data_IF_027032347766
#
_entry.id   IF_027032347766
#
_cell.length_a   1.000
_cell.length_b   1.000
_cell.length_c   1.000
_cell.angle_alpha   90.00
_cell.angle_beta   90.00
_cell.angle_gamma   90.00
#
_symmetry.space_group_name_H-M   'P 1'
#
loop_
_entity.id
_entity.type
_entity.pdbx_description
1 polymer ?
#
# COMPACT_ATOMS: atom_id res chain seq x y z
N UNK A 1 7.33 -10.10 -32.98
CA UNK A 1 6.16 -9.55 -32.67
C UNK A 1 5.41 -9.17 -33.34
N UNK A 2 3.52 -9.36 -33.82
CA UNK A 2 2.55 -9.14 -34.70
C UNK A 2 2.20 -7.78 -34.68
N UNK A 3 2.97 -6.79 -33.66
CA UNK A 3 2.95 -5.40 -33.20
C UNK A 3 2.86 -4.36 -34.56
N UNK A 4 1.67 -3.90 -34.62
CA UNK A 4 1.32 -3.15 -35.99
C UNK A 4 3.19 -1.54 -36.04
N UNK A 5 3.11 -1.67 -37.28
CA UNK A 5 4.80 -0.36 -36.94
C UNK A 5 4.79 0.90 -36.33
N UNK A 6 3.22 1.15 -36.37
CA UNK A 6 2.76 2.78 -35.55
C UNK A 6 3.45 3.07 -34.67
N UNK A 7 2.69 1.80 -33.20
CA UNK A 7 3.56 1.66 -32.56
C UNK A 7 4.85 0.90 -32.13
N UNK A 8 5.65 0.83 -32.88
CA UNK A 8 6.75 0.62 -32.84
C UNK A 8 7.70 1.88 -33.10
N UNK A 9 7.00 2.58 -34.44
CA UNK A 9 7.71 4.13 -34.25
C UNK A 9 7.68 5.04 -32.97
N UNK A 10 6.32 4.89 -32.32
CA UNK A 10 6.17 5.47 -30.90
C UNK A 10 7.13 5.29 -29.47
N UNK A 11 7.52 3.90 -29.81
CA UNK A 11 8.61 3.23 -28.88
C UNK A 11 9.79 3.88 -28.93
N UNK A 12 10.35 3.52 -30.65
CA UNK A 12 11.72 4.07 -31.04
C UNK A 12 11.61 5.63 -31.12
N UNK A 13 10.54 6.33 -30.88
CA UNK A 13 10.42 7.78 -30.67
C UNK A 13 11.26 8.14 -29.24
N UNK A 14 10.65 7.12 -28.37
CA UNK A 14 11.03 7.35 -26.98
C UNK A 14 12.67 6.55 -26.48
N UNK A 15 12.84 5.53 -27.35
CA UNK A 15 13.92 5.19 -26.99
C UNK A 15 14.96 5.94 -27.51
N UNK A 16 14.42 6.63 -28.69
CA UNK A 16 15.74 7.91 -29.41
C UNK A 16 15.85 8.97 -28.35
N UNK A 17 14.86 9.05 -27.52
CA UNK A 17 14.68 10.55 -26.85
C UNK A 17 15.56 10.26 -25.55
N UNK A 18 15.79 9.16 -24.69
CA UNK A 18 16.42 8.58 -23.82
C UNK A 18 17.45 8.76 -24.33
N UNK A 19 18.21 8.15 -25.41
CA UNK A 19 19.51 8.63 -25.65
C UNK A 19 19.53 9.99 -26.11
N UNK A 20 19.46 10.71 -26.39
CA UNK A 20 19.31 12.08 -26.16
C UNK A 20 19.65 12.44 -24.66
N UNK A 21 18.87 12.44 -23.74
CA UNK A 21 19.10 12.70 -22.45
C UNK A 21 20.13 12.03 -21.87
N UNK A 22 20.82 11.28 -21.90
CA UNK A 22 22.22 10.45 -21.65
C UNK A 22 23.13 11.05 -21.81
N UNK A 23 23.02 11.74 -23.86
CA UNK A 23 24.14 12.35 -23.78
C UNK A 23 24.17 13.74 -23.45
N UNK A 24 22.88 14.32 -23.13
CA UNK A 24 22.81 16.46 -23.03
C UNK A 24 22.04 16.23 -21.92
N UNK A 25 21.44 15.44 -20.95
CA UNK A 25 20.87 15.76 -19.86
C UNK A 25 19.01 16.09 -19.99
N UNK A 26 18.67 16.48 -19.12
CA UNK A 26 17.46 17.19 -19.03
C UNK A 26 17.36 18.54 -19.47
N UNK A 27 16.45 19.45 -20.52
CA UNK A 27 16.62 20.46 -20.53
C UNK A 27 16.15 21.55 -19.53
N UNK A 28 16.68 22.59 -19.47
CA UNK A 28 17.19 23.06 -18.73
C UNK A 28 16.10 24.74 -18.49
N UNK A 29 14.76 24.86 -19.41
CA UNK A 29 14.31 25.63 -19.85
C UNK A 29 12.18 25.01 -19.98
N UNK A 30 11.62 25.32 -19.46
CA UNK A 30 10.19 24.80 -19.18
C UNK A 30 9.81 24.99 -20.33
N UNK A 31 9.78 25.28 -21.93
CA UNK A 31 9.15 24.48 -22.97
C UNK A 31 9.76 23.07 -23.30
N UNK A 32 11.08 23.06 -23.32
CA UNK A 32 11.67 21.69 -23.79
C UNK A 32 11.54 20.45 -22.30
N UNK A 33 11.51 21.21 -21.74
CA UNK A 33 11.37 20.48 -20.28
C UNK A 33 9.86 19.75 -20.11
N UNK A 34 9.09 20.62 -20.83
CA UNK A 34 7.62 19.92 -20.46
C UNK A 34 7.27 19.02 -21.51
N UNK A 35 7.57 19.34 -23.26
CA UNK A 35 7.76 18.57 -24.26
C UNK A 35 8.54 17.03 -23.92
N UNK A 36 9.41 17.16 -22.85
CA UNK A 36 10.00 15.94 -22.74
C UNK A 36 9.20 15.32 -21.86
N UNK A 37 8.68 15.88 -20.52
CA UNK A 37 7.36 15.32 -19.82
C UNK A 37 5.78 14.84 -20.69
N UNK A 38 5.38 15.47 -22.03
CA UNK A 38 4.69 15.57 -22.40
C UNK A 38 4.53 14.17 -23.25
N UNK A 39 6.02 13.53 -23.68
CA UNK A 39 6.03 12.02 -24.08
C UNK A 39 5.93 11.42 -23.10
N UNK A 40 5.32 11.27 -22.05
CA UNK A 40 5.27 10.77 -20.68
C UNK A 40 6.78 9.81 -19.63
N UNK A 41 8.18 11.08 -19.87
CA UNK A 41 8.51 10.78 -19.41
C UNK A 41 8.21 10.80 -17.43
N UNK A 42 8.31 9.96 -16.41
CA UNK A 42 8.30 9.87 -15.20
C UNK A 42 9.97 11.06 -14.79
N UNK A 43 9.71 11.18 -13.47
CA UNK A 43 10.80 12.06 -12.86
C UNK A 43 11.92 10.73 -12.80
N UNK A 44 11.31 9.56 -11.98
CA UNK A 44 12.54 8.78 -11.79
C UNK A 44 13.31 7.63 -13.12
N UNK A 45 12.55 8.08 -14.45
CA UNK A 45 13.24 7.45 -15.41
C UNK A 45 14.28 8.88 -15.81
N UNK A 46 14.01 9.82 -15.94
CA UNK A 46 14.49 10.93 -16.21
C UNK A 46 16.02 10.87 -15.76
N UNK A 47 15.58 10.63 -14.20
CA UNK A 47 16.56 10.42 -12.77
C UNK A 47 17.71 9.81 -13.30
N UNK A 48 17.32 8.23 -13.84
CA UNK A 48 17.72 7.22 -13.88
C UNK A 48 18.93 7.18 -15.73
N UNK A 49 18.18 7.87 -16.75
CA UNK A 49 18.68 8.45 -17.28
C UNK A 49 19.96 9.55 -17.28
N UNK A 50 20.46 10.27 -16.26
CA UNK A 50 21.00 11.42 -16.15
C UNK A 50 21.91 11.02 -14.76
N UNK A 51 21.28 9.95 -14.13
CA UNK A 51 22.32 9.34 -13.39
C UNK A 51 22.00 10.01 -12.10
N UNK A 52 20.85 10.97 -11.86
CA UNK A 52 20.62 11.53 -10.47
C UNK A 52 19.41 10.88 -10.04
N UNK A 53 19.05 12.04 -8.56
CA UNK A 53 18.34 11.62 -7.95
C UNK A 53 16.34 11.62 -8.33
N UNK A 54 15.40 11.15 -8.28
CA UNK A 54 14.09 11.75 -8.92
C UNK A 54 13.79 13.38 -8.37
N UNK A 55 14.13 13.58 -7.12
CA UNK A 55 14.04 14.45 -6.27
C UNK A 55 14.58 15.77 -7.18
N UNK A 56 15.90 15.69 -7.82
CA UNK A 56 16.33 16.69 -8.49
C UNK A 56 15.72 16.93 -9.68
N UNK A 57 15.22 16.23 -10.48
CA UNK A 57 14.40 16.29 -11.41
C UNK A 57 12.52 17.06 -11.19
N UNK A 58 12.69 16.51 -10.41
CA UNK A 58 11.37 17.28 -9.44
C UNK A 58 11.60 18.88 -9.07
N UNK A 59 13.12 19.11 -8.41
CA UNK A 59 12.76 20.37 -8.72
C UNK A 59 13.43 21.30 -9.60
N UNK A 60 14.11 20.69 -10.22
CA UNK A 60 14.44 20.77 -11.83
C UNK A 60 12.59 21.44 -12.27
N UNK A 61 11.61 20.71 -12.36
CA UNK A 61 10.63 21.04 -12.93
C UNK A 61 9.74 22.03 -11.85
N UNK A 62 9.32 21.59 -10.69
CA UNK A 62 9.43 23.08 -10.23
C UNK A 62 9.62 24.55 -9.98
N UNK A 63 11.07 24.52 -10.35
CA UNK A 63 11.83 25.67 -10.67
C UNK A 63 11.61 26.48 -11.78
N UNK A 64 10.88 26.06 -12.40
CA UNK A 64 10.60 25.86 -14.11
C UNK A 64 9.32 26.21 -14.53
N UNK A 65 8.39 25.95 -12.95
CA UNK A 65 6.83 25.86 -12.94
C UNK A 65 6.13 24.72 -14.29
N UNK A 66 6.94 23.67 -14.27
CA UNK A 66 6.69 23.09 -15.24
C UNK A 66 5.72 21.87 -14.87
N UNK A 67 4.73 22.00 -14.48
CA UNK A 67 3.36 21.15 -13.80
C UNK A 67 2.50 20.64 -14.87
N UNK A 68 1.86 19.34 -14.83
CA UNK A 68 0.91 18.67 -15.25
C UNK A 68 -0.53 19.64 -15.46
N UNK A 69 -1.28 19.28 -16.06
CA UNK A 69 -2.54 19.91 -16.16
C UNK A 69 -3.68 19.00 -16.18
N UNK A 70 -4.91 18.88 -15.42
CA UNK A 70 -6.00 18.07 -15.52
C UNK A 70 -6.77 18.04 -16.78
N UNK A 71 -7.42 17.56 -17.17
CA UNK A 71 -8.31 17.01 -18.38
C UNK A 71 -9.44 16.72 -18.15
N UNK A 72 -10.97 17.29 -18.55
CA UNK A 72 -11.95 16.07 -17.45
C UNK A 72 -11.96 14.85 -18.92
N UNK A 73 -12.18 13.63 -18.73
CA UNK A 73 -13.04 12.83 -19.34
C UNK A 73 -14.92 13.32 -19.81
N UNK A 74 -15.23 13.52 -20.89
CA UNK A 74 -16.36 13.87 -21.41
C UNK A 74 -17.28 13.40 -22.18
N UNK A 75 -16.60 12.52 -22.93
CA UNK A 75 -17.64 11.64 -24.38
C UNK A 75 -17.33 12.55 -25.56
N UNK A 76 -17.22 13.83 -25.46
CA UNK A 76 -17.70 14.36 -26.57
C UNK A 76 -16.35 15.34 -27.16
N UNK A 77 -14.99 14.90 -26.72
CA UNK A 77 -14.07 16.17 -27.46
C UNK A 77 -14.13 17.48 -27.11
N UNK A 78 -14.77 17.79 -25.69
CA UNK A 78 -15.05 19.41 -25.36
C UNK A 78 -16.13 19.99 -26.47
N UNK A 79 -16.84 18.98 -27.02
CA UNK A 79 -18.50 19.83 -27.91
C UNK A 79 -19.52 20.14 -27.18
N UNK A 80 -19.19 20.00 -25.68
CA UNK A 80 -19.96 19.81 -24.54
C UNK A 80 -19.37 19.50 -23.22
N UNK A 81 -19.42 21.06 -22.71
CA UNK A 81 -19.06 21.04 -20.88
C UNK A 81 -19.90 20.09 -20.63
N UNK A 82 -18.57 19.26 -19.59
CA UNK A 82 -19.04 18.00 -18.94
C UNK A 82 -18.82 18.65 -17.10
N UNK A 83 -20.04 18.69 -16.67
CA UNK A 83 -20.10 18.77 -14.94
C UNK A 83 -19.42 17.97 -14.09
N UNK A 84 -18.80 16.46 -14.57
CA UNK A 84 -18.35 15.47 -13.80
C UNK A 84 -16.69 15.78 -13.78
N UNK A 85 -16.23 15.59 -12.32
CA UNK A 85 -14.92 15.71 -12.20
C UNK A 85 -14.23 14.59 -12.56
N UNK A 86 -14.14 13.52 -13.52
CA UNK A 86 -13.64 12.50 -14.02
C UNK A 86 -12.62 12.90 -15.16
N UNK A 87 -11.04 12.99 -14.49
CA UNK A 87 -9.87 13.55 -14.71
C UNK A 87 -8.60 12.93 -15.07
N UNK A 88 -7.77 13.27 -15.76
CA UNK A 88 -6.88 12.52 -16.02
C UNK A 88 -5.04 13.52 -16.12
N UNK A 89 -3.93 13.18 -15.92
CA UNK A 89 -3.30 14.46 -15.82
C UNK A 89 -2.10 14.04 -17.15
N UNK A 90 -1.90 16.02 -18.10
CA UNK A 90 -0.90 15.73 -18.85
C UNK A 90 -0.41 17.15 -19.17
N UNK A 91 0.57 16.85 -20.17
CA UNK A 91 1.47 17.96 -20.00
C UNK A 91 1.59 18.86 -21.52
N UNK A 92 0.16 19.15 -21.29
CA UNK A 92 -0.66 19.96 -23.02
C UNK A 92 0.47 21.08 -23.29
N UNK A 93 0.87 21.21 -24.38
CA UNK A 93 1.50 22.67 -24.86
C UNK A 93 0.37 24.07 -24.39
N UNK A 94 0.75 24.70 -24.32
CA UNK A 94 0.03 25.99 -24.13
C UNK A 94 -0.92 26.13 -26.15
N UNK A 95 -2.11 26.40 -25.40
CA UNK A 95 -2.58 26.69 -27.03
C UNK A 95 -3.02 28.53 -26.67
N UNK A 96 -2.82 29.04 -27.43
CA UNK A 96 -2.63 30.63 -27.99
C UNK A 96 -2.00 31.15 -26.15
N UNK A 97 -1.12 30.31 -26.16
CA UNK A 97 -0.13 31.04 -24.80
C UNK A 97 -0.38 30.81 -23.24
N UNK A 98 -1.41 29.99 -23.33
CA UNK A 98 -1.94 29.29 -21.67
C UNK A 98 -2.16 28.17 -22.17
N UNK A 99 -2.31 27.91 -20.53
CA UNK A 99 -2.62 26.27 -20.43
C UNK A 99 -3.88 26.22 -19.88
N UNK A 100 -4.18 24.98 -20.37
CA UNK A 100 -5.82 25.20 -20.14
C UNK A 100 -5.78 24.00 -19.16
N UNK A 101 -5.90 24.49 -17.60
CA UNK A 101 -6.95 23.09 -16.93
C UNK A 101 -8.00 23.18 -16.69
N UNK A 102 -8.54 22.67 -16.55
CA UNK A 102 -9.93 21.58 -16.37
C UNK A 102 -10.16 21.00 -14.71
N UNK A 103 -9.13 20.91 -14.21
CA UNK A 103 -9.18 20.75 -12.71
C UNK A 103 -10.56 21.44 -11.87
N UNK A 104 -10.69 22.91 -12.14
CA UNK A 104 -11.50 23.81 -11.51
C UNK A 104 -11.62 23.28 -10.10
N UNK A 105 -10.55 23.07 -9.09
CA UNK A 105 -10.40 22.72 -8.09
C UNK A 105 -11.43 23.58 -6.94
N UNK A 106 -12.15 22.58 -5.99
CA UNK A 106 -13.48 23.58 -5.42
C UNK A 106 -12.64 23.82 -4.21
N UNK A 107 -13.59 24.86 -3.22
CA UNK A 107 -12.90 25.56 -1.90
C UNK A 107 -13.32 24.22 -0.70
N UNK A 108 -14.12 23.53 -0.82
CA UNK A 108 -14.46 22.48 -0.11
C UNK A 108 -13.24 22.16 1.02
N UNK A 109 -13.88 21.37 2.03
CA UNK A 109 -12.48 20.28 2.94
C UNK A 109 -12.76 19.00 2.28
N UNK A 110 -11.77 18.64 1.99
CA UNK A 110 -11.16 17.29 1.04
C UNK A 110 -10.32 16.39 1.84
N UNK A 111 -10.96 15.43 1.81
CA UNK A 111 -10.21 13.78 1.99
C UNK A 111 -9.84 13.38 0.63
N UNK A 112 -8.41 12.78 0.74
CA UNK A 112 -7.94 12.35 -0.47
C UNK A 112 -8.00 10.57 -0.22
N UNK A 113 -8.23 9.69 -1.26
CA UNK A 113 -8.07 8.27 -0.96
C UNK A 113 -7.92 7.63 -2.00
N UNK A 114 -6.06 6.96 -1.63
CA UNK A 114 -5.58 6.14 -2.42
C UNK A 114 -6.11 4.93 -2.92
N UNK A 115 -6.36 4.63 -4.27
CA UNK A 115 -7.01 3.35 -4.50
C UNK A 115 -5.97 2.30 -4.33
N UNK A 116 -6.13 1.24 -5.04
CA UNK A 116 -5.03 -0.02 -5.13
C UNK A 116 -4.06 -0.33 -6.25
N UNK A 117 -4.76 0.39 -7.32
CA UNK A 117 -3.92 0.22 -9.01
C UNK A 117 -4.65 -1.28 -9.21
N UNK A 118 -3.77 -1.67 -10.32
CA UNK A 118 -4.40 -3.14 -10.64
C UNK A 118 -4.67 -4.37 -9.94
N UNK A 119 -5.54 -5.03 -9.71
CA UNK A 119 -5.79 -6.08 -8.96
C UNK A 119 -4.61 -7.33 -9.17
N UNK A 120 -4.48 -8.13 -8.10
CA UNK A 120 -3.01 -9.09 -8.22
C UNK A 120 -3.35 -9.84 -6.66
N UNK A 121 -3.19 -10.76 -7.34
CA UNK A 121 -2.94 -11.95 -6.03
C UNK A 121 -2.13 -11.05 -4.23
N UNK A 122 -3.05 -11.56 -3.48
CA UNK A 122 -3.14 -10.99 -2.32
C UNK A 122 -3.47 -9.20 -1.83
N UNK A 123 -3.81 -8.87 -3.31
CA UNK A 123 -4.70 -7.09 -3.65
C UNK A 123 -5.42 -7.03 -4.66
N UNK A 124 -6.45 -7.77 -4.08
CA UNK A 124 -8.04 -7.37 -5.34
C UNK A 124 -8.43 -7.11 -4.62
N UNK A 125 -10.15 -7.22 -4.77
CA UNK A 125 -11.54 -5.73 -4.84
C UNK A 125 -12.10 -5.84 -3.52
N UNK A 126 -11.18 -6.54 -2.79
CA UNK A 126 -11.79 -6.16 -1.24
C UNK A 126 -11.14 -4.95 -0.72
N UNK A 127 -10.18 -4.23 -1.08
CA UNK A 127 -9.10 -3.33 -1.22
C UNK A 127 -10.27 -1.79 -1.65
N UNK A 128 -10.59 -2.24 -2.83
CA UNK A 128 -11.92 -1.38 -3.67
C UNK A 128 -12.69 -1.22 -2.69
N UNK A 129 -13.51 -2.38 -2.27
CA UNK A 129 -14.48 -2.10 -1.63
C UNK A 129 -14.21 -1.29 -0.38
N UNK A 130 -13.37 -1.07 -0.23
CA UNK A 130 -12.97 -0.01 1.48
C UNK A 130 -13.12 0.93 0.88
N UNK A 131 -11.85 0.94 -0.29
CA UNK A 131 -12.01 2.68 -1.04
C UNK A 131 -13.37 2.98 -0.92
N UNK A 132 -14.28 2.34 -2.38
CA UNK A 132 -15.64 3.05 -2.29
C UNK A 132 -16.33 3.22 -0.68
N UNK A 133 -16.09 2.85 0.21
CA UNK A 133 -17.10 2.68 1.76
C UNK A 133 -16.15 4.40 1.86
N UNK A 134 -15.04 4.28 2.57
CA UNK A 134 -14.44 5.38 2.40
C UNK A 134 -14.91 7.42 2.15
N UNK A 135 -15.13 6.65 0.69
CA UNK A 135 -15.82 7.87 -0.26
C UNK A 135 -17.17 8.39 0.24
N UNK A 136 -18.16 7.19 0.26
CA UNK A 136 -19.73 7.46 0.43
C UNK A 136 -19.33 7.81 2.11
N UNK A 137 -18.89 7.46 2.64
CA UNK A 137 -18.68 7.77 4.45
C UNK A 137 -18.26 9.23 4.12
N UNK A 138 -17.26 9.56 3.86
CA UNK A 138 -16.82 11.26 3.59
C UNK A 138 -17.13 12.06 3.18
N UNK A 139 -18.55 11.86 2.08
CA UNK A 139 -19.59 12.19 1.79
C UNK A 139 -20.74 12.61 2.29
N UNK A 140 -20.74 11.55 3.37
CA UNK A 140 -22.10 11.72 4.12
C UNK A 140 -21.78 12.75 5.20
N UNK A 141 -20.47 13.04 5.91
CA UNK A 141 -19.62 13.33 6.61
C UNK A 141 -19.37 14.86 6.47
N UNK A 142 -19.52 15.06 4.88
CA UNK A 142 -19.55 16.70 4.33
C UNK A 142 -18.11 17.20 4.02
N UNK A 143 -17.27 16.11 3.50
CA UNK A 143 -16.32 16.10 3.13
C UNK A 143 -16.30 15.93 1.87
N UNK A 144 -15.91 16.69 0.83
CA UNK A 144 -15.15 16.46 -0.81
C UNK A 144 -14.35 15.20 -0.69
N UNK A 145 -15.23 13.68 -0.86
CA UNK A 145 -14.05 12.91 -1.62
C UNK A 145 -12.92 12.69 -2.49
N UNK A 146 -12.04 13.16 -2.50
CA UNK A 146 -11.55 12.69 -3.70
C UNK A 146 -10.51 11.59 -4.14
N UNK A 147 -11.08 11.11 -5.24
CA UNK A 147 -10.19 9.33 -5.46
C UNK A 147 -9.26 9.49 -6.68
N UNK A 148 -8.37 8.61 -6.04
CA UNK A 148 -6.72 9.01 -7.09
C UNK A 148 -6.76 7.38 -6.97
N UNK A 149 -6.73 6.32 -8.42
CA UNK A 149 -6.77 5.40 -8.70
C UNK A 149 -6.64 4.98 -10.02
N UNK A 150 -6.21 3.82 -10.31
CA UNK A 150 -6.14 3.77 -12.46
C UNK A 150 -6.18 2.08 -12.45
N UNK A 151 -6.89 1.55 -11.76
CA UNK A 151 -7.66 0.22 -12.04
C UNK A 151 -9.29 0.45 -12.81
N UNK A 152 -8.92 -0.06 -14.01
CA UNK A 152 -10.42 0.25 -14.73
C UNK A 152 -11.45 -0.54 -14.36
N UNK A 153 -10.86 -1.51 -14.03
CA UNK A 153 -12.30 -2.83 -13.64
C UNK A 153 -13.21 -2.68 -12.37
N UNK A 154 -12.48 -1.65 -11.37
CA UNK A 154 -13.28 -1.43 -10.21
C UNK A 154 -14.33 -0.18 -10.19
N UNK A 155 -14.98 -0.22 -8.59
CA UNK A 155 -16.06 0.58 -8.70
C UNK A 155 -15.43 1.92 -8.18
N UNK A 156 -14.42 2.25 -7.64
CA UNK A 156 -13.75 2.83 -6.96
C UNK A 156 -13.75 4.14 -8.26
N UNK A 157 -13.17 3.58 -9.52
CA UNK A 157 -12.64 4.48 -10.49
C UNK A 157 -14.17 4.31 -11.64
N UNK A 158 -14.99 4.47 -10.60
CA UNK A 158 -16.70 5.03 -10.96
C UNK A 158 -16.70 6.51 -10.41
N UNK A 159 -17.01 7.49 -11.65
CA UNK A 159 -17.06 8.96 -11.07
C UNK A 159 -18.22 9.42 -10.46
N UNK A 160 -19.12 8.31 -10.18
CA UNK A 160 -20.43 8.48 -9.32
C UNK A 160 -20.07 8.63 -7.71
N UNK A 161 -18.84 7.10 -7.40
CA UNK A 161 -18.63 6.96 -6.41
C UNK A 161 -17.37 8.02 -5.83
N UNK A 162 -16.82 9.54 -6.07
CA UNK A 162 -16.48 10.37 -5.17
C UNK A 162 -16.98 11.24 -5.98
N UNK A 163 -16.41 12.81 -5.36
CA UNK A 163 -16.71 13.96 -5.86
C UNK A 163 -16.15 14.44 -6.85
N UNK A 164 -14.47 13.79 -7.09
CA UNK A 164 -13.72 14.33 -7.62
C UNK A 164 -12.57 12.56 -8.30
N UNK A 165 -12.55 12.47 -9.21
CA UNK A 165 -12.26 11.26 -9.53
C UNK A 165 -10.79 11.67 -10.51
N UNK A 166 -9.28 11.14 -10.09
CA UNK A 166 -8.48 11.34 -10.89
C UNK A 166 -7.89 9.76 -11.12
N UNK A 167 -7.75 9.32 -12.47
CA UNK A 167 -7.57 7.88 -13.41
C UNK A 167 -6.02 8.26 -13.45
N UNK A 168 -5.47 8.16 -12.50
CA UNK A 168 -3.83 8.34 -12.15
C UNK A 168 -2.93 7.19 -11.87
N UNK A 169 -1.94 7.20 -12.15
CA UNK A 169 -1.08 6.07 -11.36
C UNK A 169 -0.84 6.49 -10.16
N UNK A 170 -0.47 5.29 -9.12
CA UNK A 170 -0.15 5.73 -7.50
C UNK A 170 1.23 6.00 -7.23
N UNK A 171 1.75 6.65 -7.95
CA UNK A 171 3.68 7.32 -7.82
C UNK A 171 3.28 8.39 -7.03
N UNK A 172 4.54 8.40 -6.39
CA UNK A 172 4.52 9.71 -5.50
C UNK A 172 4.88 11.10 -6.53
N UNK A 173 5.11 10.86 -7.78
CA UNK A 173 4.84 12.13 -8.23
C UNK A 173 3.62 12.17 -8.71
N UNK A 174 2.76 11.50 -9.08
CA UNK A 174 1.31 11.82 -10.02
C UNK A 174 0.62 12.44 -8.67
N UNK A 175 0.37 11.20 -7.33
CA UNK A 175 -0.19 11.85 -6.49
C UNK A 175 0.14 13.16 -5.80
N UNK A 176 1.83 13.50 -5.36
CA UNK A 176 1.84 14.80 -4.96
C UNK A 176 2.02 15.91 -6.07
N UNK A 177 1.60 15.55 -7.53
CA UNK A 177 0.89 16.59 -7.96
C UNK A 177 -0.61 16.80 -7.75
N UNK A 178 -1.20 15.89 -7.99
CA UNK A 178 -2.61 16.45 -7.50
C UNK A 178 -3.10 16.86 -6.51
N UNK A 179 -2.18 16.39 -5.27
CA UNK A 179 -2.11 17.11 -3.73
C UNK A 179 -1.72 18.44 -3.86
N UNK A 180 -1.06 18.56 -4.83
CA UNK A 180 -0.63 20.17 -5.11
C UNK A 180 -1.76 20.93 -6.07
N UNK A 181 -2.59 20.33 -6.66
CA UNK A 181 -3.43 21.33 -7.39
C UNK A 181 -4.64 20.97 -6.76
N UNK A 182 -4.78 20.02 -5.83
CA UNK A 182 -6.40 20.34 -4.77
C UNK A 182 -6.05 21.22 -3.71
N UNK A 183 -4.72 21.88 -3.32
CA UNK A 183 -4.31 22.31 -2.27
C UNK A 183 -3.97 23.88 -2.72
N UNK A 184 -4.72 24.14 -4.43
CA UNK A 184 -4.52 25.75 -4.76
C UNK A 184 -5.75 26.43 -4.01
N UNK A 185 -7.40 25.39 -3.67
CA UNK A 185 -8.54 25.85 -3.09
C UNK A 185 -8.83 25.38 -1.98
N UNK A 186 -9.71 25.57 -1.29
CA UNK A 186 -10.04 24.85 0.03
C UNK A 186 -9.31 24.67 1.06
N UNK A 187 -9.44 23.31 1.55
CA UNK A 187 -8.74 22.42 3.13
C UNK A 187 -8.67 21.43 2.37
N UNK A 188 -6.95 20.92 2.35
CA UNK A 188 -6.74 19.30 2.34
C UNK A 188 -6.60 19.32 3.69
N UNK A 189 -7.63 18.44 4.27
CA UNK A 189 -7.40 17.68 5.70
C UNK A 189 -6.70 16.60 5.46
N UNK A 190 -6.39 15.91 4.59
CA UNK A 190 -5.24 15.04 4.50
C UNK A 190 -5.60 13.44 3.42
N UNK A 191 -4.98 12.37 3.61
CA UNK A 191 -5.14 11.50 2.64
C UNK A 191 -5.32 10.18 3.31
N UNK A 192 -5.75 9.48 2.93
CA UNK A 192 -6.06 7.92 3.44
C UNK A 192 -5.68 6.91 2.41
N UNK A 193 -4.57 6.23 3.04
CA UNK A 193 -3.22 5.18 2.31
C UNK A 193 -3.70 3.94 2.79
N UNK A 194 -4.59 3.72 4.12
CA UNK A 194 -4.80 2.30 4.76
C UNK A 194 -5.77 1.21 3.99
N UNK A 195 -6.22 2.39 2.87
CA UNK A 195 -7.40 1.15 2.26
C UNK A 195 -7.08 0.43 0.77
N UNK A 196 -6.42 1.26 0.03
CA UNK A 196 -5.34 0.42 -1.13
C UNK A 196 -5.05 -0.55 -1.04
N UNK A 197 -4.48 -1.01 0.26
CA UNK A 197 -3.33 -2.50 0.05
C UNK A 197 -2.12 -2.00 0.31
N UNK A 198 -0.74 -2.44 -0.29
CA UNK A 198 0.01 -1.82 -0.12
C UNK A 198 0.68 -1.13 -0.98
N UNK A 199 0.14 -0.76 -2.06
CA UNK A 199 0.63 0.24 -3.33
C UNK A 199 0.72 1.69 -2.33
N UNK A 200 -0.32 1.74 -1.76
CA UNK A 200 -0.12 3.28 -1.18
C UNK A 200 0.47 3.50 0.38
N UNK A 201 0.21 2.62 0.86
CA UNK A 201 1.41 2.21 1.84
C UNK A 201 2.78 2.86 1.94
N UNK A 202 3.39 2.00 0.58
CA UNK A 202 4.52 2.48 -0.11
C UNK A 202 4.80 4.13 -0.69
N UNK A 203 4.27 5.10 -0.49
CA UNK A 203 3.78 6.28 -0.77
C UNK A 203 3.51 7.44 0.26
N UNK A 204 3.73 6.57 1.72
CA UNK A 204 3.37 6.81 3.14
C UNK A 204 4.82 7.81 3.09
N UNK A 205 5.77 7.57 3.12
CA UNK A 205 7.17 8.22 3.43
C UNK A 205 7.14 9.86 2.47
N UNK A 206 6.65 9.52 1.18
CA UNK A 206 6.94 10.88 0.33
C UNK A 206 5.69 12.22 0.72
N UNK A 207 5.04 11.61 0.95
CA UNK A 207 3.76 12.18 1.50
C UNK A 207 4.01 12.96 3.00
N UNK A 208 4.67 12.71 3.49
CA UNK A 208 4.86 12.83 4.95
C UNK A 208 6.41 14.09 4.69
N UNK A 209 7.20 13.70 3.64
CA UNK A 209 8.01 14.32 3.17
C UNK A 209 7.50 15.71 2.93
N UNK A 210 6.70 15.41 2.08
CA UNK A 210 5.78 16.64 1.26
C UNK A 210 4.78 17.77 2.52
N UNK A 211 5.24 17.08 3.75
CA UNK A 211 4.15 17.66 4.54
C UNK A 211 2.45 17.07 4.45
N UNK A 212 2.41 16.50 4.02
CA UNK A 212 0.78 16.14 3.45
C UNK A 212 0.28 15.48 4.87
N UNK A 213 -0.68 15.53 5.74
CA UNK A 213 -1.28 15.03 6.49
C UNK A 213 -1.90 13.65 6.22
N UNK A 214 -1.25 12.56 6.31
CA UNK A 214 -1.98 11.14 6.79
C UNK A 214 -2.89 11.08 7.50
N UNK A 215 -4.28 10.59 7.38
CA UNK A 215 -4.99 10.10 8.43
C UNK A 215 -5.18 9.36 8.53
N UNK A 216 -5.53 9.26 9.87
CA UNK A 216 -5.99 7.51 10.49
C UNK A 216 -4.51 7.15 11.32
N UNK A 217 -4.32 5.99 10.99
CA UNK A 217 -3.09 5.12 11.70
C UNK A 217 -1.68 6.16 11.12
N UNK A 218 -0.78 6.60 11.91
CA UNK A 218 0.72 7.29 11.59
C UNK A 218 1.32 6.17 11.09
N UNK A 219 2.21 6.61 9.49
CA UNK A 219 3.10 6.25 9.12
C UNK A 219 4.04 5.19 10.15
N UNK A 220 4.06 5.71 11.14
CA UNK A 220 5.49 5.36 11.80
C UNK A 220 4.71 4.11 12.48
N UNK A 221 3.62 4.04 12.87
CA UNK A 221 3.04 3.40 13.91
C UNK A 221 3.14 1.92 12.93
N UNK A 222 2.63 1.99 11.46
CA UNK A 222 2.70 1.01 10.47
C UNK A 222 4.05 0.55 10.52
N UNK A 223 4.94 1.11 10.22
CA UNK A 223 6.57 1.11 9.97
C UNK A 223 7.06 0.32 11.60
N UNK A 224 6.55 0.57 12.63
CA UNK A 224 6.45 0.40 13.68
C UNK A 224 5.31 -1.75 14.19
N UNK A 225 4.51 -1.48 13.35
CA UNK A 225 4.41 -3.17 13.03
C UNK A 225 4.68 -3.84 12.13
N UNK A 226 5.59 -3.24 10.96
CA UNK A 226 6.32 -4.16 9.73
C UNK A 226 7.85 -4.32 10.43
N UNK A 227 8.14 -3.25 11.17
CA UNK A 227 9.43 -3.60 11.72
C UNK A 227 9.42 -4.81 12.93
N UNK A 228 10.28 -5.76 13.11
CA UNK A 228 10.40 -7.22 13.69
C UNK A 228 11.13 -6.17 15.22
N UNK A 229 12.04 -5.66 14.90
CA UNK A 229 12.61 -5.23 16.61
C UNK A 229 11.73 -4.46 16.96
N UNK A 230 11.47 -3.88 16.51
CA UNK A 230 10.09 -2.71 17.18
C UNK A 230 9.00 -3.26 17.34
N UNK A 231 7.89 -4.32 16.93
CA UNK A 231 7.03 -5.05 16.81
C UNK A 231 7.67 -6.08 18.25
N UNK A 232 8.90 -6.70 18.23
CA UNK A 232 9.15 -7.61 19.35
C UNK A 232 9.21 -7.01 20.76
N UNK A 233 9.58 -5.67 20.92
CA UNK A 233 9.61 -5.11 21.46
C UNK A 233 7.90 -4.49 22.59
N UNK A 234 7.20 -4.33 21.36
CA UNK A 234 6.18 -4.02 21.81
C UNK A 234 5.09 -5.26 22.42
N UNK A 235 5.60 -6.51 22.03
CA UNK A 235 5.15 -7.51 22.48
C UNK A 235 5.52 -8.23 23.47
N UNK A 236 6.43 -8.21 24.00
CA UNK A 236 7.63 -7.88 25.19
C UNK A 236 6.67 -6.86 26.38
N UNK A 237 6.34 -5.71 25.96
CA UNK A 237 5.92 -5.02 27.03
C UNK A 237 4.96 -5.21 27.18
N UNK A 238 3.41 -5.96 25.81
CA UNK A 238 2.20 -6.15 26.13
C UNK A 238 2.11 -7.49 27.24
N UNK A 239 3.23 -8.66 27.18
CA UNK A 239 2.94 -9.85 28.20
C UNK A 239 2.35 -10.65 26.85
N UNK A 240 2.64 -10.36 25.43
CA UNK A 240 2.21 -11.21 24.53
C UNK A 240 3.38 -12.16 23.98
N UNK A 241 2.49 -13.63 23.33
CA UNK A 241 3.41 -14.68 23.28
C UNK A 241 3.83 -14.19 21.73
N UNK A 242 4.83 -15.10 21.06
CA UNK A 242 5.26 -14.96 19.59
C UNK A 242 5.96 -16.32 19.71
N UNK A 243 5.67 -16.64 18.17
CA UNK A 243 7.15 -17.67 17.37
C UNK A 243 8.47 -17.43 18.22
N UNK A 244 9.35 -18.30 18.26
CA UNK A 244 10.74 -17.79 18.85
C UNK A 244 11.24 -17.72 16.99
N UNK A 245 11.84 -16.48 16.57
CA UNK A 245 12.54 -16.08 15.53
C UNK A 245 13.95 -15.04 15.69
N UNK A 246 14.21 -14.86 14.36
CA UNK A 246 15.20 -14.05 13.66
C UNK A 246 15.24 -13.64 12.77
N UNK A 247 16.49 -12.85 12.34
CA UNK A 247 16.26 -11.89 11.40
C UNK A 247 17.56 -11.85 10.79
N UNK A 248 17.84 -12.27 9.65
CA UNK A 248 19.17 -12.32 8.15
C UNK A 248 19.14 -10.64 7.42
N UNK A 249 20.09 -10.28 7.54
CA UNK A 249 20.52 -9.24 6.86
C UNK A 249 21.38 -9.89 5.45
N UNK A 250 21.44 -11.09 5.72
CA UNK A 250 23.03 -11.70 4.54
C UNK A 250 22.43 -13.52 4.13
N UNK A 251 23.24 -13.89 3.49
CA UNK A 251 22.77 -15.40 3.37
C UNK A 251 23.58 -16.12 4.34
N UNK A 252 24.73 -15.40 4.56
CA UNK A 252 25.49 -16.10 6.04
C UNK A 252 24.80 -15.85 6.88
N UNK A 253 24.52 -14.98 7.67
CA UNK A 253 23.05 -14.78 8.82
C UNK A 253 22.45 -15.37 9.03
N UNK A 254 21.46 -15.84 7.24
CA UNK A 254 20.32 -16.84 7.34
C UNK A 254 20.37 -18.24 7.89
N UNK A 255 21.77 -19.03 7.55
CA UNK A 255 22.08 -19.89 8.00
C UNK A 255 22.16 -19.88 9.72
N UNK A 256 22.96 -18.92 10.16
CA UNK A 256 23.42 -19.19 11.63
C UNK A 256 21.98 -18.84 12.08
N UNK A 257 20.79 -18.01 12.00
CA UNK A 257 19.47 -17.85 12.62
C UNK A 257 18.97 -19.43 12.41
N UNK A 258 19.03 -20.06 11.17
CA UNK A 258 18.67 -21.47 11.01
C UNK A 258 19.04 -22.27 11.85
N UNK A 259 20.53 -22.54 12.16
CA UNK A 259 20.72 -23.39 13.09
C UNK A 259 20.25 -23.16 14.60
N UNK A 260 20.36 -22.04 15.30
CA UNK A 260 19.55 -21.55 16.64
C UNK A 260 18.32 -21.69 16.30
N UNK A 261 17.65 -21.32 15.39
CA UNK A 261 16.32 -21.44 15.86
C UNK A 261 15.81 -23.32 15.84
N UNK A 262 16.40 -23.88 14.53
CA UNK A 262 15.64 -25.18 14.17
C UNK A 262 14.89 -25.37 13.32
N UNK A 263 14.64 -26.43 12.46
CA UNK A 263 13.76 -26.98 11.50
C UNK A 263 12.80 -27.49 12.25
N UNK A 264 11.55 -27.51 11.69
CA UNK A 264 11.50 -26.72 10.88
C UNK A 264 10.88 -24.93 10.83
N UNK A 265 11.23 -23.79 10.12
CA UNK A 265 10.93 -22.81 10.39
C UNK A 265 10.01 -22.26 8.70
N UNK A 266 9.40 -21.05 9.24
CA UNK A 266 8.39 -20.27 7.93
C UNK A 266 9.70 -19.19 7.74
N UNK A 267 9.81 -19.09 6.47
CA UNK A 267 10.91 -18.06 6.18
C UNK A 267 10.21 -17.17 4.55
N UNK A 268 10.14 -15.73 5.42
CA UNK A 268 9.30 -14.92 4.88
C UNK A 268 10.44 -13.63 4.61
N UNK A 269 10.40 -12.98 3.11
CA UNK A 269 11.19 -11.42 2.95
C UNK A 269 10.67 -10.54 3.50
N UNK A 270 11.24 -9.42 4.37
CA UNK A 270 9.86 -8.21 4.55
C UNK A 270 9.34 -7.37 3.39
N UNK A 271 8.41 -6.70 3.84
CA UNK A 271 7.87 -5.59 2.89
C UNK A 271 7.07 -6.49 2.16
N UNK A 272 6.94 -7.54 1.70
CA UNK A 272 5.84 -8.28 0.47
C UNK A 272 4.35 -8.79 1.05
N UNK A 273 3.82 -8.56 0.49
CA UNK A 273 2.39 -8.83 0.12
C UNK A 273 2.02 -10.53 -0.45
N UNK A 274 1.09 -10.93 0.37
CA UNK A 274 0.55 -12.40 -0.03
C UNK A 274 1.14 -13.69 0.12
N UNK A 275 2.43 -13.87 1.24
CA UNK A 275 2.94 -14.68 1.06
C UNK A 275 4.05 -14.90 0.42
N UNK A 276 4.48 -13.42 -0.79
CA UNK A 276 4.94 -13.81 -1.81
C UNK A 276 6.60 -14.01 -1.52
N UNK A 277 7.29 -15.41 -2.03
CA UNK A 277 8.40 -15.96 -1.64
C UNK A 277 8.51 -16.13 0.17
N UNK A 278 7.24 -16.80 0.73
CA UNK A 278 7.37 -17.68 1.85
C UNK A 278 7.02 -18.68 1.85
N UNK A 279 8.29 -19.26 2.39
CA UNK A 279 8.58 -20.64 2.23
C UNK A 279 8.63 -21.47 3.59
N UNK A 280 7.97 -23.06 3.98
CA UNK A 280 8.09 -23.35 5.51
C UNK A 280 9.44 -24.22 4.80
N UNK A 281 10.41 -24.44 5.50
CA UNK A 281 11.76 -24.85 5.39
C UNK A 281 12.10 -26.29 6.40
N UNK A 282 12.12 -27.33 5.97
CA UNK A 282 12.13 -27.95 6.48
C UNK A 282 13.75 -29.16 7.07
N UNK A 283 14.63 -28.41 6.22
CA UNK A 283 15.53 -28.80 6.28
C UNK A 283 16.94 -28.28 6.09
N UNK A 284 18.24 -27.93 6.19
CA UNK A 284 19.60 -27.06 5.53
C UNK A 284 19.43 -27.13 4.16
N UNK A 285 19.07 -28.13 3.37
CA UNK A 285 18.90 -28.62 2.00
C UNK A 285 18.12 -27.55 1.14
N UNK A 286 16.71 -27.59 1.56
CA UNK A 286 15.63 -26.78 1.62
C UNK A 286 16.05 -24.84 1.93
N UNK A 287 16.94 -24.82 2.75
CA UNK A 287 17.23 -23.64 2.73
C UNK A 287 18.26 -23.20 1.81
N UNK A 288 18.97 -23.98 1.81
CA UNK A 288 20.05 -24.10 0.90
C UNK A 288 19.44 -23.38 -0.85
N UNK A 289 18.12 -24.19 -1.26
CA UNK A 289 17.49 -24.19 -2.58
C UNK A 289 16.62 -22.91 -2.32
N UNK A 290 15.81 -22.59 -1.46
CA UNK A 290 15.30 -21.44 -1.19
C UNK A 290 16.27 -19.93 -1.40
N UNK A 291 17.52 -19.84 -0.59
CA UNK A 291 18.39 -18.91 -0.98
C UNK A 291 18.81 -18.37 -2.21
N UNK A 292 19.29 -20.14 -2.87
CA UNK A 292 19.78 -19.70 -4.29
C UNK A 292 19.32 -19.41 -5.66
N UNK A 293 17.45 -20.16 -5.47
CA UNK A 293 16.59 -20.02 -6.19
C UNK A 293 15.94 -19.32 -6.34
N UNK A 294 14.99 -19.24 -4.88
CA UNK A 294 14.15 -18.00 -4.41
C UNK A 294 13.92 -16.84 -4.50
N UNK A 295 15.72 -16.89 -3.61
CA UNK A 295 15.55 -14.91 -3.05
C UNK A 295 15.94 -14.47 -4.52
N UNK A 296 17.18 -14.78 -5.37
CA UNK A 296 17.39 -14.21 -6.34
C UNK A 296 16.00 -13.48 -7.51
N UNK A 297 15.16 -14.05 -7.14
CA UNK A 297 13.92 -14.06 -8.02
C UNK A 297 13.13 -12.74 -7.40
N UNK A 298 13.65 -12.43 -6.34
CA UNK A 298 13.27 -10.63 -5.96
C UNK A 298 13.74 -9.93 -5.93
N UNK A 299 15.27 -9.97 -6.47
CA UNK A 299 15.98 -9.17 -6.68
C UNK A 299 15.57 -8.32 -8.09
N UNK A 300 15.34 -6.70 -8.02
CA UNK A 300 15.21 -5.63 -8.57
C UNK A 300 16.15 -5.97 -10.02
N UNK A 301 15.86 -5.34 -10.69
CA UNK A 301 16.92 -5.50 -11.97
C UNK A 301 17.49 -4.16 -12.12
N UNK A 302 17.59 -3.06 -11.43
CA UNK A 302 18.93 -2.18 -10.86
C UNK A 302 19.80 -3.07 -9.95
N UNK A 303 19.37 -3.78 -9.49
CA UNK A 303 20.81 -4.45 -8.82
C UNK A 303 21.33 -5.82 -9.52
N UNK A 304 20.50 -6.10 -10.19
CA UNK A 304 20.86 -7.56 -11.36
C UNK A 304 22.15 -6.38 -12.42
N UNK A 305 21.67 -5.03 -12.96
CA UNK A 305 22.80 -4.56 -13.61
C UNK A 305 23.90 -4.03 -12.89
N UNK A 306 23.97 -3.17 -11.66
CA UNK A 306 25.12 -3.34 -10.30
C UNK A 306 26.10 -4.38 -10.33
N UNK A 307 25.51 -5.66 -10.56
CA UNK A 307 26.35 -6.82 -9.90
C UNK A 307 26.00 -7.83 -10.81
N UNK A 308 26.20 -7.69 -12.33
CA UNK A 308 25.65 -8.50 -13.27
C UNK A 308 25.83 -10.36 -13.01
N UNK A 309 27.23 -10.00 -12.43
CA UNK A 309 27.73 -12.24 -12.58
C UNK A 309 27.80 -11.81 -10.99
N UNK A 310 27.51 -11.37 -9.63
CA UNK A 310 27.62 -11.79 -8.17
C UNK A 310 26.55 -12.23 -7.68
N UNK A 311 25.48 -13.22 -7.92
CA UNK A 311 24.54 -14.01 -7.16
C UNK A 311 24.23 -13.23 -5.99
N UNK A 312 25.55 -13.73 -4.76
CA UNK A 312 25.78 -13.06 -3.66
C UNK A 312 25.56 -12.11 -3.18
N UNK A 313 26.45 -11.22 -3.82
CA UNK A 313 26.10 -9.92 -3.72
C UNK A 313 24.86 -9.45 -4.25
N UNK A 314 24.36 -9.56 -5.05
CA UNK A 314 22.79 -8.99 -5.79
C UNK A 314 22.32 -9.66 -4.30
N UNK A 315 22.07 -10.61 -3.85
CA UNK A 315 21.27 -11.25 -2.71
C UNK A 315 21.44 -10.44 -1.69
N UNK A 316 22.69 -10.28 -0.84
CA UNK A 316 22.99 -9.40 0.12
C UNK A 316 22.78 -8.08 -0.09
N UNK A 317 23.00 -7.51 -1.04
CA UNK A 317 22.52 -5.66 -1.47
C UNK A 317 20.97 -5.66 -1.58
N UNK A 318 20.11 -6.54 -2.36
CA UNK A 318 18.40 -6.83 -1.79
C UNK A 318 18.41 -6.78 -0.02
N UNK A 319 18.66 -8.00 0.82
CA UNK A 319 18.49 -8.06 2.28
C UNK A 319 19.37 -7.16 2.97
N UNK A 320 20.23 -6.38 2.87
CA UNK A 320 20.76 -5.12 3.19
C UNK A 320 19.71 -4.40 3.91
N UNK A 321 18.43 -4.23 2.76
CA UNK A 321 17.55 -3.34 2.39
C UNK A 321 16.34 -3.93 3.04
N UNK A 322 16.42 -5.58 2.66
CA UNK A 322 14.85 -6.58 3.29
C UNK A 322 15.28 -7.84 3.61
N UNK A 323 15.45 -7.23 4.70
CA UNK A 323 15.55 -8.64 5.74
C UNK A 323 14.75 -9.52 5.41
N UNK A 324 15.82 -11.09 5.50
CA UNK A 324 14.67 -12.17 5.36
C UNK A 324 14.75 -12.80 7.15
N UNK A 325 13.08 -12.94 7.52
CA UNK A 325 12.66 -12.89 8.56
C UNK A 325 12.02 -14.62 8.84
N UNK A 326 12.80 -15.01 9.87
CA UNK A 326 12.62 -16.73 10.07
C UNK A 326 11.65 -16.75 11.36
N UNK A 327 10.84 -17.38 10.99
CA UNK A 327 9.91 -18.09 12.46
C UNK A 327 9.76 -19.35 12.52
N UNK A 328 9.77 -20.05 13.76
CA UNK A 328 9.69 -21.12 14.02
C UNK A 328 8.27 -21.88 13.76
N UNK A 329 8.19 -22.76 12.82
CA UNK A 329 7.10 -23.36 12.36
C UNK A 329 6.00 -24.09 13.53
N UNK A 330 5.00 -23.77 13.83
CA UNK A 330 3.76 -23.79 14.08
C UNK A 330 2.96 -24.89 14.19
N UNK A 331 3.54 -26.08 13.79
CA UNK A 331 2.80 -27.42 13.59
C UNK A 331 1.64 -27.72 14.33
N UNK A 332 0.43 -27.73 13.40
CA UNK A 332 -0.95 -28.16 14.25
C UNK A 332 -1.19 -27.31 14.81
N UNK A 333 -1.02 -25.91 14.66
CA UNK A 333 -2.06 -24.67 14.93
C UNK A 333 -2.62 -24.30 14.51
N UNK A 334 -4.14 -23.85 14.76
CA UNK A 334 -5.22 -23.14 14.73
C UNK A 334 -4.18 -21.71 13.81
N UNK A 335 -5.11 -21.30 12.58
CA UNK A 335 -5.15 -20.05 12.90
C UNK A 335 -5.93 -19.04 12.63
N UNK A 336 -6.27 -17.59 13.06
CA UNK A 336 -7.14 -16.87 13.34
C UNK A 336 -6.37 -15.62 12.91
N UNK A 337 -7.62 -14.58 12.30
CA UNK A 337 -7.70 -13.51 11.68
C UNK A 337 -8.66 -12.84 12.20
N UNK A 338 -8.22 -11.54 13.61
CA UNK A 338 -9.26 -10.62 14.03
C UNK A 338 -8.64 -9.30 13.20
N UNK A 339 -10.30 -8.94 13.00
CA UNK A 339 -10.38 -7.40 12.64
C UNK A 339 -10.90 -6.79 13.68
N UNK A 340 -10.25 -5.66 13.47
CA UNK A 340 -10.20 -4.55 15.00
C UNK A 340 -10.55 -3.02 14.70
N UNK A 341 -11.33 -2.37 14.99
CA UNK A 341 -11.77 -0.87 14.63
C UNK A 341 -10.85 0.20 15.90
N UNK A 342 -10.25 1.26 15.88
CA UNK A 342 -9.93 1.91 17.31
C UNK A 342 -9.74 3.31 16.53
N UNK A 343 -9.73 4.20 17.60
CA UNK A 343 -10.10 5.57 17.39
C UNK A 343 -8.73 6.15 18.60
N UNK A 344 -7.57 5.73 18.46
CA UNK A 344 -6.22 5.42 19.53
C UNK A 344 -7.30 5.28 21.01
N UNK A 345 -8.19 5.36 21.46
CA UNK A 345 -8.55 4.89 22.46
C UNK A 345 -9.25 4.15 22.52
N UNK A 346 -10.83 3.87 22.73
CA UNK A 346 -11.43 2.94 22.05
C UNK A 346 -11.12 2.09 21.54
N UNK A 347 -11.93 0.37 21.32
CA UNK A 347 -11.44 -0.58 20.57
C UNK A 347 -12.58 -1.16 20.01
N UNK A 348 -13.23 -1.64 18.87
CA UNK A 348 -14.24 -2.74 18.75
C UNK A 348 -13.90 -3.92 17.67
N UNK A 349 -13.71 -5.01 18.01
CA UNK A 349 -13.38 -6.45 17.40
C UNK A 349 -14.25 -6.51 17.14
N UNK A 350 -14.53 -6.51 15.25
CA UNK A 350 -15.46 -6.61 14.16
C UNK A 350 -15.68 -7.95 14.34
N UNK A 351 -14.90 -8.86 14.28
CA UNK A 351 -15.10 -9.99 13.50
C UNK A 351 -13.45 -11.00 14.00
N UNK A 352 -13.64 -12.20 14.34
CA UNK A 352 -12.62 -13.31 14.90
C UNK A 352 -12.95 -14.01 14.21
N UNK A 353 -12.03 -14.98 12.95
CA UNK A 353 -11.95 -15.80 11.99
C UNK A 353 -11.35 -16.66 12.45
N UNK A 354 -11.41 -18.28 12.62
CA UNK A 354 -10.84 -18.93 12.89
C UNK A 354 -11.01 -19.70 11.29
N UNK A 355 -9.31 -20.16 10.79
CA UNK A 355 -9.63 -20.91 9.47
C UNK A 355 -9.88 -22.10 9.52
N UNK A 356 -9.63 -22.98 8.23
CA UNK A 356 -10.17 -24.43 8.39
C UNK A 356 -9.23 -25.21 8.49
N UNK A 357 -8.45 -24.20 7.40
CA UNK A 357 -6.76 -25.11 7.97
C UNK A 357 -5.67 -24.53 8.63
N UNK A 358 -4.66 -25.69 8.87
CA UNK A 358 -4.29 -25.03 9.91
C UNK A 358 -2.63 -24.14 9.52
N UNK A 359 -2.34 -23.72 10.75
CA UNK A 359 -1.48 -22.45 10.55
C UNK A 359 0.33 -22.92 9.73
N UNK A 360 0.16 -21.95 8.10
CA UNK A 360 1.04 -22.66 7.33
C UNK A 360 0.27 -22.80 6.10
N UNK A 361 -0.88 -22.34 5.77
CA UNK A 361 -1.42 -22.12 4.57
C UNK A 361 -1.86 -21.00 4.78
N UNK A 362 -1.21 -20.47 3.64
CA UNK A 362 -1.88 -18.29 3.88
C UNK A 362 -2.62 -18.46 3.75
N UNK A 363 -3.31 -17.30 5.12
CA UNK A 363 -4.38 -16.12 5.60
C UNK A 363 -5.61 -16.46 4.42
N UNK A 364 -4.80 -15.78 2.91
CA UNK A 364 -5.70 -15.78 1.51
C UNK A 364 -6.38 -16.57 0.75
N UNK A 365 -5.38 -17.98 1.02
CA UNK A 365 -6.12 -19.04 0.59
C UNK A 365 -6.95 -20.37 1.39
N UNK A 366 -6.57 -19.74 2.95
CA UNK A 366 -7.64 -20.92 3.89
C UNK A 366 -8.90 -20.38 3.83
N UNK A 367 -9.90 -21.42 3.89
CA UNK A 367 -11.44 -21.26 4.09
C UNK A 367 -11.15 -20.38 6.15
N UNK A 368 -12.32 -19.75 6.03
CA UNK A 368 -12.26 -19.27 7.46
C UNK A 368 -13.98 -19.34 7.51
N UNK A 369 -14.21 -19.76 9.27
CA UNK A 369 -15.76 -19.75 9.65
C UNK A 369 -15.51 -18.30 10.60
N UNK A 370 -16.57 -17.81 10.23
CA UNK A 370 -17.10 -16.11 11.96
C UNK A 370 -18.40 -16.78 11.72
N UNK A 371 -18.95 -16.90 12.97
CA UNK A 371 -17.84 -16.67 14.44
C UNK A 371 -16.91 -17.88 13.88
N UNK A 372 -16.29 -18.25 14.97
CA UNK A 372 -14.96 -19.48 15.21
C UNK A 372 -15.97 -20.43 15.47
N UNK A 373 -15.59 -21.84 14.78
CA UNK A 373 -16.23 -22.79 15.15
C UNK A 373 -16.21 -24.49 16.28
N UNK A 374 -14.49 -24.24 16.49
CA UNK A 374 -13.90 -25.04 17.55
C UNK A 374 -13.42 -23.90 18.47
N UNK A 375 -13.17 -23.04 18.42
CA UNK A 375 -12.40 -22.20 19.69
C UNK A 375 -13.20 -22.22 21.04
N UNK A 376 -12.72 -22.58 22.66
CA UNK A 376 -13.34 -22.29 23.81
C UNK A 376 -13.98 -20.72 24.01
N UNK A 377 -14.57 -19.92 24.60
CA UNK A 377 -15.25 -18.90 24.73
C UNK A 377 -13.64 -18.49 25.44
N UNK A 378 -13.29 -19.37 26.46
CA UNK A 378 -12.02 -18.07 27.04
C UNK A 378 -10.79 -17.94 26.22
N UNK A 379 -10.74 -18.30 25.34
CA UNK A 379 -9.50 -18.25 24.17
C UNK A 379 -10.08 -16.75 23.36
N UNK A 380 -11.74 -16.81 23.01
CA UNK A 380 -11.85 -15.86 22.05
C UNK A 380 -11.63 -14.35 22.83
N UNK A 381 -12.03 -14.94 24.48
CA UNK A 381 -11.89 -13.59 24.90
C UNK A 381 -10.42 -12.71 25.35
N UNK A 382 -9.70 -14.25 24.89
CA UNK A 382 -7.80 -14.11 25.33
C UNK A 382 -7.61 -12.96 23.80
N UNK A 383 -8.11 -13.65 22.41
CA UNK A 383 -8.25 -12.92 21.46
C UNK A 383 -8.62 -11.41 21.10
N UNK A 384 -9.63 -11.31 22.02
CA UNK A 384 -10.42 -9.87 21.89
C UNK A 384 -9.57 -9.07 23.06
N UNK A 385 -8.81 -9.67 24.03
CA UNK A 385 -8.10 -8.44 25.09
C UNK A 385 -6.92 -8.60 24.09
N UNK A 386 -5.79 -9.41 23.64
CA UNK A 386 -5.00 -9.10 22.91
C UNK A 386 -5.15 -8.14 21.80
N UNK A 387 -6.12 -8.17 21.22
CA UNK A 387 -6.70 -7.03 19.46
C UNK A 387 -6.56 -5.69 20.65
N UNK A 388 -6.96 -6.04 21.58
CA UNK A 388 -7.40 -4.54 22.12
C UNK A 388 -6.78 -3.69 22.54
N UNK A 389 -5.45 -5.01 23.32
CA UNK A 389 -4.36 -4.09 23.97
C UNK A 389 -3.34 -3.28 22.78
N UNK A 390 -3.33 -4.32 21.56
CA UNK A 390 -2.68 -4.16 20.41
C UNK A 390 -3.17 -2.65 19.51
N UNK A 391 -3.82 -2.83 19.91
CA UNK A 391 -4.92 -1.45 19.16
C UNK A 391 -4.64 -0.52 19.60
N UNK A 392 -4.17 -0.16 21.12
CA UNK A 392 -4.22 0.78 21.39
C UNK A 392 -2.59 1.00 21.54
N UNK A 393 -1.84 0.48 21.55
CA UNK A 393 -0.44 0.23 22.19
C UNK A 393 0.30 1.07 20.92
N UNK A 394 -0.29 0.36 19.38
CA UNK A 394 -0.14 1.10 18.07
C UNK A 394 -0.71 2.41 18.01
N UNK A 395 -1.55 2.84 18.55
CA UNK A 395 -2.20 4.46 18.19
C UNK A 395 -2.91 4.16 16.94
N UNK A 396 -4.04 2.92 17.12
CA UNK A 396 -4.60 2.50 16.13
C UNK A 396 -5.51 3.49 15.72
N UNK A 397 -5.79 4.81 14.60
CA UNK A 397 -7.20 5.19 14.04
C UNK A 397 -7.47 4.69 12.60
N UNK A 398 -8.56 4.15 13.10
CA UNK A 398 -9.36 3.14 12.12
C UNK A 398 -8.90 1.74 12.27
N UNK A 399 -8.80 1.07 11.11
CA UNK A 399 -8.91 -0.65 10.98
C UNK A 399 -7.18 -1.06 11.32
N UNK A 400 -7.48 -1.74 11.72
CA UNK A 400 -6.13 -2.80 12.33
C UNK A 400 -6.89 -4.33 11.76
N UNK A 401 -5.74 -5.58 11.35
CA UNK A 401 -6.18 -6.60 11.47
C UNK A 401 -4.51 -7.35 12.10
N UNK A 402 -4.70 -8.45 12.62
CA UNK A 402 -4.04 -9.02 13.72
C UNK A 402 -4.06 -10.58 13.28
N UNK A 403 -2.94 -11.40 12.97
CA UNK A 403 -3.34 -12.68 12.71
C UNK A 403 -2.70 -13.49 14.18
N UNK A 404 -2.92 -14.57 14.64
CA UNK A 404 -2.68 -15.40 15.61
C UNK A 404 -2.48 -16.72 14.72
N UNK A 405 -1.37 -17.51 16.01
CA UNK A 405 -1.50 -19.07 15.55
C UNK A 405 -1.91 -19.36 17.51
N UNK A 406 -2.76 -20.40 17.52
CA UNK A 406 -3.24 -20.82 18.51
C UNK A 406 -2.77 -22.77 18.85
N UNK A 407 -1.84 -22.73 19.55
CA UNK A 407 -0.92 -24.13 20.05
C UNK A 407 -1.19 -24.51 21.10
N UNK A 408 -1.81 -25.49 21.93
CA UNK A 408 -1.64 -26.39 23.14
C UNK A 408 -2.26 -25.45 23.95
N UNK A 409 -3.40 -24.54 23.53
CA UNK A 409 -4.18 -22.88 24.24
C UNK A 409 -3.60 -21.91 24.69
N UNK A 410 -1.79 -21.79 24.36
CA UNK A 410 -1.60 -20.91 24.00
C UNK A 410 -1.62 -20.26 22.40
N UNK A 411 -1.78 -18.62 22.56
CA UNK A 411 -2.31 -17.49 21.55
C UNK A 411 -0.87 -17.35 20.98
N UNK A 412 -0.27 -17.47 19.75
CA UNK A 412 0.80 -16.64 19.65
C UNK A 412 0.52 -15.64 18.47
N UNK A 413 1.24 -14.28 18.66
CA UNK A 413 0.98 -13.40 17.87
C UNK A 413 2.11 -13.62 16.39
N UNK A 414 1.50 -13.65 15.19
CA UNK A 414 1.91 -13.66 14.05
C UNK A 414 2.63 -12.64 13.29
N UNK A 415 1.21 -11.98 13.32
CA UNK A 415 1.62 -10.11 12.30
C UNK A 415 0.73 -9.45 13.24
N UNK A 416 0.49 -8.28 13.09
CA UNK A 416 -0.41 -7.24 12.71
C UNK A 416 -0.26 -6.47 11.81
N UNK A 417 -1.39 -5.83 10.60
CA UNK A 417 -1.72 -4.84 9.92
C UNK A 417 -2.72 -3.81 10.01
N UNK A 418 -1.80 -2.68 10.55
CA UNK A 418 -2.72 -1.56 11.10
C UNK A 418 -3.11 -0.60 9.80
N UNK A 419 -3.91 -1.97 9.01
CA UNK A 419 -4.26 -0.76 7.83
C UNK A 419 -5.69 -2.15 7.59
N UNK A 420 -6.26 -1.43 6.93
CA UNK A 420 -7.67 -2.87 6.00
C UNK A 420 -7.13 -4.12 5.81
N UNK A 421 -7.82 -4.84 5.94
CA UNK A 421 -7.60 -6.55 5.18
C UNK A 421 -8.33 -6.87 4.54
N UNK A 422 -8.38 -7.84 3.76
CA UNK A 422 -8.95 -8.46 2.54
C UNK A 422 -10.16 -9.26 3.29
N UNK A 423 -10.28 -9.32 4.94
CA UNK A 423 -11.20 -10.05 5.55
C UNK A 423 -12.77 -9.21 5.71
N UNK A 424 -11.83 -7.82 5.42
CA UNK A 424 -13.15 -6.68 5.98
C UNK A 424 -14.15 -6.50 5.12
N UNK A 425 -14.65 -7.03 3.96
CA UNK A 425 -15.62 -6.85 3.55
C UNK A 425 -16.63 -8.12 4.15
N UNK A 426 -15.55 -9.18 4.02
CA UNK A 426 -16.79 -10.54 4.77
C UNK A 426 -17.51 -10.11 5.88
N UNK A 427 -16.49 -9.97 7.00
CA UNK A 427 -16.66 -9.47 8.09
C UNK A 427 -17.96 -8.17 8.14
N UNK A 428 -17.72 -7.22 7.28
CA UNK A 428 -18.79 -6.43 7.33
C UNK A 428 -20.24 -6.72 7.32
N UNK A 429 -20.05 -7.91 6.02
CA UNK A 429 -21.57 -8.85 5.57
C UNK A 429 -22.06 -9.48 6.63
N UNK A 430 -21.49 -10.60 7.41
CA UNK A 430 -21.69 -11.14 8.31
C UNK A 430 -22.24 -10.74 9.18
N UNK A 431 -21.99 -9.91 9.94
CA UNK A 431 -22.50 -8.57 10.96
C UNK A 431 -23.27 -7.93 10.75
N UNK A 432 -23.64 -7.37 9.70
CA UNK A 432 -24.46 -6.29 8.80
C UNK A 432 -24.15 -4.99 9.45
N UNK A 433 -22.80 -4.62 9.55
CA UNK A 433 -21.97 -3.46 9.69
C UNK A 433 -21.28 -2.69 8.67
N UNK A 434 -21.35 -1.79 8.61
CA UNK A 434 -20.44 -1.11 7.24
C UNK A 434 -19.21 -0.61 8.07
N UNK A 435 -18.07 -1.50 8.68
CA UNK A 435 -16.72 -1.32 8.76
C UNK A 435 -15.59 -0.22 8.72
N UNK A 436 -15.96 -0.54 6.82
CA UNK A 436 -15.07 0.07 6.30
C UNK A 436 -15.04 1.92 6.46
N UNK A 437 -16.83 1.87 6.36
CA UNK A 437 -16.97 3.50 6.83
C UNK A 437 -17.28 3.86 8.19
N UNK A 438 -17.42 3.02 9.07
CA UNK A 438 -16.82 3.83 10.38
C UNK A 438 -15.49 4.03 10.54
N UNK A 439 -15.03 3.15 10.10
CA UNK A 439 -13.00 3.58 9.90
C UNK A 439 -12.64 4.72 9.38
N UNK A 440 -13.55 4.79 8.28
CA UNK A 440 -13.23 5.92 7.49
C UNK A 440 -13.50 7.52 7.92
N UNK A 441 -14.68 7.62 8.81
CA UNK A 441 -15.11 8.30 9.86
C UNK A 441 -14.34 8.83 11.35
N UNK A 442 -13.17 7.48 11.87
CA UNK A 442 -12.42 7.61 12.34
C UNK A 442 -11.14 7.86 11.96
N UNK A 443 -10.82 8.03 10.61
CA UNK A 443 -9.90 8.70 10.56
C UNK A 443 -9.60 9.93 9.82
N UNK A 444 -11.37 10.88 9.69
CA UNK A 444 -11.33 11.83 9.87
C UNK A 444 -11.26 12.35 11.06
N UNK A 445 -11.40 11.73 12.02
CA UNK A 445 -10.97 12.01 13.41
C UNK A 445 -12.16 11.84 14.49
N UNK A 446 -13.59 11.35 13.79
CA UNK A 446 -14.66 10.68 14.64
C UNK A 446 -14.02 10.14 15.85
N UNK A 447 -14.60 10.40 17.23
CA UNK A 447 -14.57 8.91 17.95
C UNK A 447 -15.55 7.69 17.65
N UNK A 448 -15.13 6.48 17.79
CA UNK A 448 -15.62 5.13 17.70
C UNK A 448 -17.31 5.41 17.82
N UNK A 449 -17.56 5.71 19.25
CA UNK A 449 -19.14 5.79 19.06
C UNK A 449 -19.98 6.73 18.46
N UNK A 450 -19.49 8.06 18.05
CA UNK A 450 -19.58 8.65 17.49
C UNK A 450 -19.78 8.26 15.74
N UNK A 451 -18.89 7.71 15.61
CA UNK A 451 -18.90 7.32 14.03
C UNK A 451 -20.17 5.79 14.17
N UNK A 452 -20.19 5.06 15.18
CA UNK A 452 -21.00 3.91 15.33
C UNK A 452 -22.57 4.66 14.82
N UNK A 453 -22.38 5.35 15.95
CA UNK A 453 -24.09 6.31 15.71
C UNK A 453 -24.51 6.87 14.30
N UNK A 454 -23.83 6.55 13.40
CA UNK A 454 -24.71 6.89 12.05
C UNK A 454 -24.95 6.29 11.52
N UNK A 455 -25.02 4.85 11.89
CA UNK A 455 -25.34 3.24 11.44
C UNK A 455 -25.51 2.42 12.06
#
# INVERSE_FOLDING_TARGET
CKIDPWFLEQIAGIVAMEARIREHGIPEDAVNLRMLKAMGFSDARLASLTKTDAEVIQKAREKLDVHPVYKRIDTCAAEFASPTAYMYSTYEVPFAGALANEAQVSSRKKVVILGGGPNRIGQGIEFDYCCCHAAFALRDAGYEAIMINCNPETVSTDYDTSDRLYFEPLTAEDVLEILRAEQASGELVGVIVQFGGQTPLKLADALEKAGIPILGTSPDMIDLAEDRDRFQKLLHKLGLSQPKNGIAYSVEQARLVAGELGFPLVVRPSYVLGGRAMQIIHDEGMLQTYLLDTVPGLVPEDIKQKYPNDKTGQINTLLGKNPLLFDTYLSGAIEVDVDCLCDGKSTFVSGILEHIEEAGIHSGDSACSLPVHSLPSELVDELERQTSALARALNVGGLMNVQYAIKDGTVYVLEVNPRASRTVPFVAKTIGRPIAKIAARIMAGEKLEDAFAHY
#
